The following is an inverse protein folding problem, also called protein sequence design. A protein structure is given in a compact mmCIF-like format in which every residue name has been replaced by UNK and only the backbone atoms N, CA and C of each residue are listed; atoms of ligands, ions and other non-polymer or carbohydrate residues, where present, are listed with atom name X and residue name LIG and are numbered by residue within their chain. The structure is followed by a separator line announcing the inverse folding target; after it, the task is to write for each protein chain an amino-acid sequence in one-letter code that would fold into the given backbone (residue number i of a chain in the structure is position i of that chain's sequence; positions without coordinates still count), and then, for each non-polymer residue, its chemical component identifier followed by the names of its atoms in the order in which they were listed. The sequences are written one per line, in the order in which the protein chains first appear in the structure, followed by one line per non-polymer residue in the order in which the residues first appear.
data_IF_433961157630
#
_entry.id   IF_433961157630
#
_cell.length_a   1.000
_cell.length_b   1.000
_cell.length_c   1.000
_cell.angle_alpha   90.00
_cell.angle_beta   90.00
_cell.angle_gamma   90.00
#
_symmetry.space_group_name_H-M   'P 1'
#
loop_
_entity.id
_entity.type
_entity.pdbx_description
1 polymer ?
#
# COMPACT_ATOMS: atom_id res chain seq x y z
N UNK A 1 -29.06 64.79 -4.45
CA UNK A 1 -29.66 62.96 -4.61
C UNK A 1 -28.62 62.30 -4.60
N UNK A 2 -29.01 61.11 -4.21
CA UNK A 2 -28.72 59.62 -4.28
C UNK A 2 -27.12 59.11 -3.27
N UNK A 3 -27.32 58.95 -2.01
CA UNK A 3 -26.38 57.46 -1.24
C UNK A 3 -25.97 56.74 -2.33
N UNK A 4 -24.56 56.45 -1.95
CA UNK A 4 -23.99 54.71 -2.55
C UNK A 4 -23.23 54.17 -1.51
N UNK A 5 -24.05 53.66 -0.53
CA UNK A 5 -23.66 52.52 0.47
C UNK A 5 -22.69 51.84 -0.11
N UNK A 6 -21.33 51.75 0.11
CA UNK A 6 -20.26 50.51 -0.37
C UNK A 6 -21.01 49.41 0.55
N UNK A 7 -21.34 48.33 0.02
CA UNK A 7 -21.43 46.75 1.27
C UNK A 7 -20.48 46.20 1.61
N UNK A 8 -20.21 46.19 2.42
CA UNK A 8 -19.03 45.00 3.35
C UNK A 8 -19.22 43.65 2.97
N UNK A 9 -18.28 42.97 1.99
CA UNK A 9 -18.30 41.53 1.72
C UNK A 9 -17.80 41.12 2.98
N UNK A 10 -18.46 40.53 3.64
CA UNK A 10 -17.82 39.61 4.71
C UNK A 10 -17.68 38.51 3.95
N UNK A 11 -16.68 38.29 3.06
CA UNK A 11 -15.85 36.89 2.68
C UNK A 11 -15.85 35.74 4.21
N UNK A 12 -16.80 35.11 3.93
CA UNK A 12 -16.51 33.81 5.29
C UNK A 12 -15.67 33.08 4.61
N UNK A 13 -14.29 33.23 5.03
CA UNK A 13 -13.47 32.01 4.29
C UNK A 13 -13.69 30.44 4.94
N UNK A 14 -13.93 29.94 4.47
CA UNK A 14 -14.53 28.62 4.43
C UNK A 14 -13.43 27.76 4.74
N UNK A 15 -13.30 27.16 5.89
CA UNK A 15 -11.83 26.42 6.24
C UNK A 15 -11.59 25.03 5.24
N UNK A 16 -10.81 25.55 4.40
CA UNK A 16 -10.75 24.31 3.43
C UNK A 16 -9.57 23.59 4.24
N UNK A 17 -10.74 22.40 4.41
CA UNK A 17 -10.18 21.26 4.44
C UNK A 17 -8.76 20.62 4.16
N UNK A 18 -7.51 21.19 4.26
CA UNK A 18 -6.26 20.43 3.74
C UNK A 18 -6.37 19.37 4.33
N UNK A 19 -6.99 18.26 3.29
CA UNK A 19 -6.50 16.59 3.53
C UNK A 19 -4.96 16.86 3.57
N UNK A 20 -4.22 16.85 4.75
CA UNK A 20 -3.50 16.63 5.35
C UNK A 20 -2.83 14.57 4.60
N UNK A 21 -2.97 15.02 3.03
CA UNK A 21 -1.62 13.95 2.23
C UNK A 21 -0.24 13.47 3.50
N UNK A 22 -0.31 12.83 4.21
CA UNK A 22 0.57 12.66 5.24
C UNK A 22 1.83 11.98 4.12
N UNK A 23 2.41 12.98 3.58
CA UNK A 23 3.71 12.43 2.73
C UNK A 23 4.24 11.48 2.85
N UNK A 24 3.92 10.33 2.75
CA UNK A 24 4.85 9.11 2.79
C UNK A 24 6.22 9.64 2.13
N UNK A 25 7.00 9.90 3.07
CA UNK A 25 8.31 10.38 3.17
C UNK A 25 9.01 9.19 2.19
N UNK A 26 9.28 10.28 0.81
CA UNK A 26 10.40 9.38 -0.09
C UNK A 26 11.69 8.59 0.45
N UNK A 27 11.90 8.75 1.24
CA UNK A 27 13.38 8.51 1.92
C UNK A 27 12.90 6.54 2.65
N UNK A 28 11.56 6.55 3.13
CA UNK A 28 11.24 4.91 3.21
C UNK A 28 11.43 4.40 2.13
N UNK A 29 10.80 4.93 0.90
CA UNK A 29 10.87 3.92 -0.15
C UNK A 29 12.17 3.89 -0.50
N UNK A 30 13.49 4.57 -0.23
CA UNK A 30 14.74 4.55 -0.54
C UNK A 30 15.51 2.83 0.45
N UNK A 31 14.65 2.89 2.10
CA UNK A 31 15.00 2.04 2.85
C UNK A 31 13.78 1.33 2.76
N UNK A 32 12.93 0.93 2.08
CA UNK A 32 11.88 0.19 1.99
C UNK A 32 12.02 -1.51 2.11
N UNK A 33 13.26 -1.70 1.37
CA UNK A 33 13.98 -3.20 1.45
C UNK A 33 13.74 -3.90 2.91
N UNK A 34 14.24 -2.67 3.75
CA UNK A 34 14.45 -3.19 5.62
C UNK A 34 13.32 -3.09 5.61
N UNK A 35 12.29 -2.22 5.58
CA UNK A 35 10.97 -1.64 5.97
C UNK A 35 9.74 -2.84 5.54
N UNK A 36 10.11 -3.18 4.90
CA UNK A 36 9.27 -4.58 4.29
C UNK A 36 9.41 -5.84 4.43
N UNK A 37 10.49 -6.19 5.16
CA UNK A 37 10.84 -7.52 5.21
C UNK A 37 9.91 -8.08 6.96
N UNK A 38 9.57 -8.96 6.98
CA UNK A 38 8.52 -9.31 7.93
C UNK A 38 7.38 -10.22 7.67
N UNK A 39 6.16 -10.33 8.42
CA UNK A 39 5.50 -10.87 7.95
C UNK A 39 4.07 -9.93 8.43
N UNK A 40 3.31 -9.94 7.65
CA UNK A 40 1.97 -8.60 7.08
C UNK A 40 0.88 -9.76 7.46
N UNK A 41 -0.28 -9.56 7.65
CA UNK A 41 -1.55 -9.63 7.86
C UNK A 41 -2.74 -8.53 7.22
N UNK A 42 -3.60 -9.33 6.24
CA UNK A 42 -4.59 -8.83 6.06
C UNK A 42 -5.48 -7.79 7.06
N UNK A 43 -5.61 -6.31 7.19
CA UNK A 43 -6.14 -6.09 7.92
C UNK A 43 -7.82 -6.09 8.03
N UNK A 44 -8.54 -6.43 6.89
CA UNK A 44 -9.43 -6.57 6.34
C UNK A 44 -9.55 -8.12 6.01
N UNK A 45 -9.96 -9.17 6.96
CA UNK A 45 -9.63 -10.51 6.31
C UNK A 45 -10.55 -11.31 5.17
N UNK A 46 -12.00 -10.47 5.27
CA UNK A 46 -13.18 -10.49 4.50
C UNK A 46 -12.33 -9.78 2.85
N UNK A 47 -10.94 -9.21 2.48
CA UNK A 47 -10.52 -8.92 1.06
C UNK A 47 -9.79 -10.37 0.89
N UNK A 48 -9.46 -11.32 1.43
CA UNK A 48 -8.98 -12.41 1.26
C UNK A 48 -9.63 -13.35 0.03
N UNK A 49 -11.22 -13.18 0.20
CA UNK A 49 -11.85 -13.62 -0.71
C UNK A 49 -12.20 -12.33 -2.23
N UNK A 50 -11.77 -11.91 -2.28
CA UNK A 50 -11.47 -10.87 -3.32
C UNK A 50 -10.18 -11.01 -4.08
N UNK A 51 -9.29 -11.04 -3.29
CA UNK A 51 -8.05 -11.49 -3.92
C UNK A 51 -8.22 -12.59 -4.89
N UNK A 52 -8.62 -13.64 -4.33
CA UNK A 52 -9.14 -14.86 -4.98
C UNK A 52 -9.79 -14.70 -6.13
N UNK A 53 -11.20 -14.08 -6.13
CA UNK A 53 -11.63 -13.72 -7.01
C UNK A 53 -11.42 -13.03 -8.29
N UNK A 54 -9.94 -12.47 -7.97
CA UNK A 54 -9.29 -11.58 -9.10
C UNK A 54 -8.71 -12.21 -9.85
N UNK A 55 -8.41 -13.97 -9.09
CA UNK A 55 -7.22 -14.81 -10.22
C UNK A 55 -5.76 -14.01 -9.79
N UNK A 56 -5.60 -13.46 -7.86
CA UNK A 56 -4.74 -13.13 -7.49
C UNK A 56 -3.63 -14.12 -7.21
N UNK A 57 -2.41 -13.92 -8.09
CA UNK A 57 -1.48 -15.51 -8.05
C UNK A 57 -1.08 -15.26 -6.26
N UNK A 58 0.22 -13.91 -5.90
CA UNK A 58 0.53 -13.49 -5.09
C UNK A 58 0.16 -13.79 -3.72
N UNK A 59 -0.91 -12.76 -3.83
CA UNK A 59 -1.01 -11.37 -2.36
C UNK A 59 -2.60 -13.09 -1.76
N UNK A 60 -2.17 -12.93 -0.26
CA UNK A 60 -3.12 -13.63 0.47
C UNK A 60 -3.57 -12.88 1.61
N UNK A 61 -3.80 -13.77 2.52
CA UNK A 61 -4.42 -13.21 3.87
C UNK A 61 -2.82 -13.00 4.82
N UNK A 62 -2.04 -13.72 4.63
CA UNK A 62 -0.59 -13.80 5.19
C UNK A 62 0.10 -14.16 4.37
N UNK A 63 1.10 -12.82 4.07
CA UNK A 63 2.52 -12.94 3.32
C UNK A 63 3.73 -12.59 4.43
N UNK A 64 4.49 -12.38 3.89
CA UNK A 64 5.97 -12.87 4.56
C UNK A 64 7.02 -12.50 3.42
N UNK A 65 7.79 -11.33 4.00
CA UNK A 65 8.83 -11.11 2.81
C UNK A 65 10.06 -11.43 3.88
N UNK A 66 10.53 -12.81 3.64
CA UNK A 66 11.47 -13.34 4.05
C UNK A 66 12.90 -12.68 5.01
N UNK A 67 13.49 -12.32 3.38
CA UNK A 67 14.83 -11.50 3.39
C UNK A 67 14.83 -10.89 1.74
N UNK A 68 15.67 -10.60 1.79
CA UNK A 68 15.62 -9.33 -0.01
C UNK A 68 15.48 -9.85 -1.26
N UNK A 69 15.42 -11.24 -1.15
CA UNK A 69 15.24 -12.12 -2.48
C UNK A 69 14.06 -13.20 -2.61
N UNK A 70 13.42 -13.29 -1.19
CA UNK A 70 12.45 -14.42 -0.36
C UNK A 70 11.06 -14.18 -0.07
N UNK A 71 9.98 -13.61 -0.94
CA UNK A 71 8.52 -13.77 -0.42
C UNK A 71 7.72 -14.93 -0.22
N UNK A 72 7.17 -15.18 0.29
CA UNK A 72 6.29 -16.74 0.82
C UNK A 72 4.98 -16.28 1.29
N UNK A 73 3.85 -17.53 1.11
CA UNK A 73 2.86 -17.55 1.76
C UNK A 73 2.70 -18.23 3.21
N UNK A 74 2.34 -18.08 4.09
CA UNK A 74 2.25 -19.46 4.84
C UNK A 74 1.47 -20.01 4.45
N UNK A 75 1.64 -21.75 4.50
CA UNK A 75 1.03 -22.55 4.02
C UNK A 75 1.08 -23.06 2.42
N UNK A 76 1.90 -22.47 2.44
CA UNK A 76 2.43 -22.63 0.35
C UNK A 76 3.72 -23.45 0.16
N UNK A 77 4.12 -24.00 -0.22
CA UNK A 77 5.14 -24.77 -0.53
C UNK A 77 6.23 -24.06 -0.89
N UNK A 78 5.51 -23.08 -2.08
CA UNK A 78 6.57 -22.51 -2.82
C UNK A 78 6.76 -20.84 -2.50
N UNK A 79 8.22 -20.28 -2.68
CA UNK A 79 8.59 -19.13 -2.40
C UNK A 79 9.19 -18.41 -3.35
N UNK A 80 9.01 -17.00 -3.91
CA UNK A 80 8.83 -16.13 -5.09
C UNK A 80 10.13 -15.11 -4.68
N UNK A 81 10.83 -14.59 -5.74
CA UNK A 81 11.41 -13.45 -5.47
C UNK A 81 10.51 -12.05 -5.59
N UNK A 82 10.88 -11.64 -4.70
CA UNK A 82 10.40 -9.89 -4.58
C UNK A 82 11.45 -8.58 -4.61
N UNK A 83 11.15 -7.59 -5.13
CA UNK A 83 11.86 -6.18 -5.11
C UNK A 83 10.56 -5.30 -4.91
N UNK A 84 10.82 -4.24 -4.67
CA UNK A 84 10.43 -2.87 -3.93
C UNK A 84 11.58 -1.54 -4.78
N UNK A 85 11.05 -0.99 -5.78
CA UNK A 85 11.73 -0.33 -6.76
C UNK A 85 10.67 1.34 -6.76
N UNK A 86 10.76 2.67 -5.62
CA UNK A 86 10.08 3.42 -5.80
C UNK A 86 8.48 2.41 -5.02
N UNK A 87 7.49 3.46 -5.69
CA UNK A 87 5.98 2.83 -5.39
C UNK A 87 5.44 1.42 -5.92
N UNK A 88 6.65 0.83 -6.45
CA UNK A 88 6.26 -0.47 -6.80
C UNK A 88 6.75 -1.62 -6.30
N UNK A 89 6.07 -2.70 -5.76
CA UNK A 89 6.27 -4.18 -6.04
C UNK A 89 6.36 -5.01 -6.75
N UNK A 90 7.54 -5.81 -6.92
CA UNK A 90 7.33 -6.92 -8.26
C UNK A 90 7.59 -8.28 -7.59
N UNK A 91 7.30 -8.86 -7.86
CA UNK A 91 6.70 -10.68 -7.97
C UNK A 91 7.07 -11.53 -8.51
N UNK A 92 7.86 -12.50 -8.42
CA UNK A 92 8.29 -13.29 -9.64
C UNK A 92 8.24 -14.59 -9.35
N UNK A 93 7.74 -15.60 -10.38
CA UNK A 93 7.90 -17.05 -9.67
C UNK A 93 9.26 -17.49 -11.05
N UNK A 94 10.72 -17.66 -10.31
CA UNK A 94 11.46 -17.77 -11.49
C UNK A 94 11.61 -19.01 -12.34
N UNK A 95 10.83 -19.99 -11.69
CA UNK A 95 10.56 -21.44 -12.26
C UNK A 95 10.01 -21.44 -13.21
N UNK A 96 8.65 -20.59 -13.67
CA UNK A 96 7.59 -20.97 -14.13
C UNK A 96 7.41 -19.48 -15.20
N UNK A 97 8.43 -18.34 -15.29
CA UNK A 97 8.50 -16.94 -16.15
C UNK A 97 7.17 -16.54 -15.47
N UNK A 98 6.74 -16.17 -14.52
CA UNK A 98 5.73 -15.45 -14.35
C UNK A 98 5.79 -14.80 -12.78
N UNK A 99 5.60 -13.14 -13.16
CA UNK A 99 5.62 -12.12 -12.39
C UNK A 99 4.38 -11.62 -12.29
N UNK A 100 4.40 -10.24 -11.03
CA UNK A 100 2.98 -9.24 -11.16
C UNK A 100 3.74 -8.16 -10.60
N UNK A 101 3.05 -7.23 -10.89
CA UNK A 101 3.96 -5.47 -10.19
C UNK A 101 2.40 -5.10 -9.71
N UNK A 102 2.68 -4.46 -8.35
CA UNK A 102 2.05 -3.49 -7.67
C UNK A 102 2.05 -2.24 -7.73
N UNK A 103 1.07 -1.30 -7.22
CA UNK A 103 1.24 -0.30 -6.66
C UNK A 103 1.85 -0.52 -5.17
N UNK A 104 2.78 0.00 -4.49
CA UNK A 104 2.58 -0.07 -2.92
C UNK A 104 3.08 1.37 -2.04
N UNK A 105 2.44 1.79 -1.18
CA UNK A 105 2.84 2.92 -0.38
C UNK A 105 2.37 1.99 1.00
N UNK A 106 3.22 2.99 2.03
CA UNK A 106 3.13 2.62 3.47
C UNK A 106 2.40 3.90 4.00
N UNK A 107 1.26 3.22 4.96
CA UNK A 107 0.75 4.33 5.58
C UNK A 107 1.40 5.16 7.03
N UNK A 108 2.43 3.56 7.41
CA UNK A 108 3.25 3.88 8.44
C UNK A 108 3.93 2.84 8.42
N UNK A 109 5.01 3.10 9.17
CA UNK A 109 6.07 1.61 9.67
C UNK A 109 5.69 0.12 10.14
N UNK A 110 4.26 0.20 10.25
CA UNK A 110 3.51 -1.26 10.52
C UNK A 110 2.36 -1.47 9.30
N UNK A 111 2.25 -0.48 8.45
CA UNK A 111 0.99 -1.12 7.80
C UNK A 111 1.55 -0.62 6.03
N UNK A 112 1.42 -1.66 5.18
CA UNK A 112 1.76 -1.77 4.27
C UNK A 112 0.65 -1.38 3.48
N UNK A 113 0.63 -0.76 2.20
CA UNK A 113 -0.52 -1.35 1.34
C UNK A 113 -0.02 -1.49 0.05
N UNK A 114 -1.30 -2.09 -0.51
CA UNK A 114 -0.69 -3.21 -2.12
C UNK A 114 -2.06 -2.58 -2.70
N UNK A 115 -2.41 -1.82 -3.86
CA UNK A 115 -2.79 -1.52 -4.82
C UNK A 115 -2.93 -2.39 -6.20
N UNK A 116 -4.61 -3.22 -6.52
CA UNK A 116 -4.73 -3.91 -7.62
C UNK A 116 -5.93 -3.01 -8.14
N UNK A 117 -5.25 -2.18 -9.51
CA UNK A 117 -5.98 -1.66 -10.06
C UNK A 117 -6.81 -0.34 -9.70
N UNK A 118 -8.26 -0.49 -8.73
CA UNK A 118 -8.70 0.62 -7.61
C UNK A 118 -8.78 -0.35 -6.42
N UNK A 119 -8.81 -1.25 -6.49
CA UNK A 119 -8.51 -2.05 -5.36
C UNK A 119 -7.41 -1.79 -4.58
N UNK A 120 -7.83 -1.71 -2.89
CA UNK A 120 -6.42 -1.16 -2.44
C UNK A 120 -6.33 -2.66 -0.96
N UNK A 121 -4.97 -3.28 -0.47
CA UNK A 121 -5.21 -4.26 0.32
C UNK A 121 -4.27 -3.89 1.37
N UNK A 122 -4.80 -3.26 2.54
CA UNK A 122 -4.15 -3.00 3.97
C UNK A 122 -3.59 -4.21 4.70
N UNK A 123 -2.22 -4.07 4.68
CA UNK A 123 -1.55 -4.99 5.53
C UNK A 123 -0.78 -4.62 6.72
N UNK A 124 -0.85 -5.20 7.69
CA UNK A 124 -0.22 -5.03 9.01
C UNK A 124 1.05 -5.75 9.67
N UNK A 125 1.74 -5.33 9.66
CA UNK A 125 3.23 -5.92 10.48
C UNK A 125 2.46 -6.70 11.33
N UNK A 126 2.82 -8.12 11.14
CA UNK A 126 2.88 -9.20 12.38
C UNK A 126 3.85 -9.14 13.48
N UNK A 127 3.38 -8.93 15.03
CA UNK A 127 4.58 -8.79 15.98
C UNK A 127 4.92 -10.14 15.79
N UNK A 128 6.26 -10.27 15.76
CA UNK A 128 6.45 -11.56 16.54
C UNK A 128 6.59 -12.14 18.28
#
# INVERSE_FOLDING_TARGET
MKKFLFLLFLGSAIPSFAKAETAVDSTLLEKADSLVIGRWELVNPGQAKLLKTMGELFLRAEIHFADRNKYSVPGEAHSWNWRISGAKLTLTDLDYEEFSEYKVSFSDSNTLNISIGTQTFSYKRKKE
#
